data_IF_777926817835
#
_entry.id   IF_777926817835
#
_cell.length_a   1.000
_cell.length_b   1.000
_cell.length_c   1.000
_cell.angle_alpha   90.00
_cell.angle_beta   90.00
_cell.angle_gamma   90.00
#
_symmetry.space_group_name_H-M   'P 1'
#
loop_
_entity.id
_entity.type
_entity.pdbx_description
1 polymer ?
#
# COMPACT_ATOMS: atom_id res chain seq x y z
N UNK A 1 -0.70 6.57 -5.39
CA UNK A 1 -1.58 6.09 -7.10
C UNK A 1 -2.29 7.41 -7.21
N UNK A 2 -2.57 7.84 -8.16
CA UNK A 2 -3.29 9.28 -8.09
C UNK A 2 -5.30 9.12 -7.95
N UNK A 3 -5.34 9.54 -6.98
CA UNK A 3 -6.87 9.55 -7.06
C UNK A 3 -8.35 9.59 -7.93
N UNK A 4 -7.86 10.38 -9.60
CA UNK A 4 -8.44 10.27 -10.12
C UNK A 4 -8.45 9.22 -10.81
N UNK A 5 -7.18 8.84 -11.61
CA UNK A 5 -6.88 7.99 -11.82
C UNK A 5 -7.04 6.82 -11.53
N UNK A 6 -7.51 6.27 -10.42
CA UNK A 6 -7.89 5.18 -9.72
C UNK A 6 -9.32 4.32 -10.14
N UNK A 7 -10.16 5.56 -10.21
CA UNK A 7 -10.98 5.60 -10.85
C UNK A 7 -11.60 4.71 -12.55
N UNK A 8 -10.48 4.93 -12.82
CA UNK A 8 -10.17 4.42 -14.50
C UNK A 8 -10.12 2.69 -14.14
N UNK A 9 -11.41 2.15 -14.40
CA UNK A 9 -11.24 0.34 -13.86
C UNK A 9 -9.63 -0.25 -14.33
N UNK A 10 -9.05 0.22 -15.55
CA UNK A 10 -7.79 -0.59 -16.01
C UNK A 10 -7.03 -0.41 -14.88
N UNK A 11 -6.78 0.78 -14.35
CA UNK A 11 -6.06 1.60 -13.10
C UNK A 11 -6.54 0.49 -11.82
N UNK A 12 -7.74 0.52 -11.51
CA UNK A 12 -8.31 -0.58 -10.38
C UNK A 12 -7.84 -1.62 -10.34
N UNK A 13 -7.75 -2.46 -11.63
CA UNK A 13 -7.35 -3.96 -11.85
C UNK A 13 -6.04 -3.75 -11.74
N UNK A 14 -5.39 -2.72 -12.34
CA UNK A 14 -3.79 -3.07 -12.41
C UNK A 14 -3.39 -3.14 -10.64
N UNK A 15 -3.93 -2.61 -9.98
CA UNK A 15 -3.13 -2.09 -8.66
C UNK A 15 -4.16 -3.49 -7.29
N UNK A 16 -5.35 -3.70 -7.92
CA UNK A 16 -5.65 -4.83 -7.21
C UNK A 16 -4.90 -6.29 -8.20
N UNK A 17 -4.28 -6.50 -8.51
CA UNK A 17 -3.69 -7.49 -9.41
C UNK A 17 -2.29 -7.67 -8.80
N UNK A 18 -1.88 -6.36 -8.51
CA UNK A 18 -0.18 -6.27 -7.98
C UNK A 18 -0.25 -6.59 -6.69
N UNK A 19 -1.50 -5.96 -5.72
CA UNK A 19 -1.50 -5.97 -4.67
C UNK A 19 -1.77 -7.50 -3.72
N UNK A 20 -2.64 -8.30 -4.80
CA UNK A 20 -2.73 -10.25 -4.61
C UNK A 20 -1.53 -10.45 -4.83
N UNK A 21 -0.49 -10.14 -5.97
CA UNK A 21 0.38 -10.81 -6.30
C UNK A 21 1.76 -10.88 -5.72
N UNK A 22 1.57 -9.58 -5.47
CA UNK A 22 3.17 -8.56 -4.80
C UNK A 22 3.94 -9.72 -4.10
N UNK A 23 3.57 -10.62 -3.44
CA UNK A 23 4.08 -11.14 -2.14
C UNK A 23 5.19 -12.59 -2.80
N UNK A 24 4.66 -12.78 -4.04
CA UNK A 24 4.84 -14.05 -4.95
C UNK A 24 5.90 -13.26 -5.97
N UNK A 25 6.02 -12.22 -6.63
CA UNK A 25 6.45 -11.30 -7.48
C UNK A 25 8.25 -10.97 -6.55
N UNK A 26 7.15 -10.66 -5.51
CA UNK A 26 9.12 -9.81 -4.94
C UNK A 26 9.92 -11.33 -4.53
N UNK A 27 9.23 -12.35 -4.04
CA UNK A 27 10.08 -13.58 -3.93
C UNK A 27 11.02 -14.20 -4.72
N UNK A 28 10.52 -13.96 -5.99
CA UNK A 28 10.71 -14.31 -7.49
C UNK A 28 12.41 -13.80 -7.56
N UNK A 29 11.97 -12.13 -7.95
CA UNK A 29 13.32 -11.10 -7.68
C UNK A 29 14.00 -10.59 -6.22
N UNK A 30 13.89 -11.76 -5.55
CA UNK A 30 14.74 -11.70 -4.07
C UNK A 30 14.88 -10.65 -2.87
N UNK A 31 13.38 -10.18 -3.14
CA UNK A 31 13.20 -9.14 -2.10
C UNK A 31 12.56 -9.75 -0.91
N UNK A 32 12.40 -8.57 -0.05
CA UNK A 32 11.54 -9.11 1.25
C UNK A 32 10.08 -8.95 1.13
N UNK A 33 9.40 -9.71 1.17
CA UNK A 33 7.86 -9.21 0.70
C UNK A 33 7.39 -8.72 1.94
N UNK A 34 6.47 -7.59 1.46
CA UNK A 34 5.38 -7.24 3.34
C UNK A 34 4.34 -8.39 3.39
N UNK A 35 3.81 -8.20 4.94
CA UNK A 35 3.32 -9.39 5.40
C UNK A 35 1.88 -9.36 4.63
N UNK A 36 1.14 -10.52 4.69
CA UNK A 36 -0.63 -10.59 4.31
C UNK A 36 -1.08 -9.78 4.83
N UNK A 37 -0.50 -9.04 5.95
CA UNK A 37 -1.99 -8.07 6.97
C UNK A 37 -1.58 -6.57 6.38
N UNK A 38 -0.15 -6.37 5.99
CA UNK A 38 0.21 -5.59 5.58
C UNK A 38 -0.43 -4.85 3.99
N UNK A 39 -0.46 -6.37 3.28
CA UNK A 39 -0.96 -6.02 1.96
C UNK A 39 -2.87 -6.21 1.73
N UNK A 40 -3.25 -6.62 3.11
CA UNK A 40 -4.57 -6.47 3.27
C UNK A 40 -4.94 -4.39 3.78
N UNK A 41 -3.85 -4.06 4.44
CA UNK A 41 -4.36 -2.96 4.69
C UNK A 41 -4.44 -2.24 3.55
N UNK A 42 -3.29 -2.18 2.80
CA UNK A 42 -2.93 -1.44 1.49
C UNK A 42 -4.48 -1.43 0.44
N UNK A 43 -4.68 -2.69 0.29
CA UNK A 43 -5.80 -3.05 -0.42
C UNK A 43 -7.36 -2.32 -0.04
N UNK A 44 -7.48 -2.55 1.68
CA UNK A 44 -8.28 -1.61 1.93
C UNK A 44 -8.24 0.09 1.65
N UNK A 45 -7.11 0.82 2.06
CA UNK A 45 -6.57 2.08 1.66
C UNK A 45 -7.22 2.75 0.13
N UNK A 46 -7.01 1.35 -0.40
CA UNK A 46 -7.04 1.56 -1.98
C UNK A 46 -8.51 1.83 -2.29
N UNK A 47 -9.20 0.67 -1.99
CA UNK A 47 -10.75 0.81 -1.75
C UNK A 47 -11.51 2.06 -1.21
N UNK A 48 -10.99 2.70 -0.27
CA UNK A 48 -11.39 3.44 0.75
C UNK A 48 -11.04 5.02 -0.12
N UNK A 49 -10.10 4.71 -1.17
CA UNK A 49 -9.87 5.96 -1.83
C UNK A 49 -8.84 6.77 -1.14
N UNK A 50 -8.28 6.34 0.41
CA UNK A 50 -7.47 6.80 1.61
C UNK A 50 -6.44 7.94 0.64
N UNK A 51 -6.26 9.18 0.75
CA UNK A 51 -5.53 10.05 0.12
C UNK A 51 -4.17 10.54 1.33
N UNK A 52 -3.32 10.63 1.23
CA UNK A 52 -1.61 11.20 2.40
C UNK A 52 -0.98 9.59 2.73
N UNK A 53 -0.12 11.00 3.69
CA UNK A 53 1.14 9.61 3.79
C UNK A 53 0.52 9.25 5.46
N UNK A 54 1.33 8.12 6.26
CA UNK A 54 1.20 7.53 7.28
C UNK A 54 2.42 8.08 7.94
N UNK A 55 2.99 8.68 6.96
CA UNK A 55 4.38 9.07 7.50
C UNK A 55 4.47 10.67 8.06
N UNK A 56 3.41 11.25 7.78
CA UNK A 56 2.76 12.82 7.92
C UNK A 56 3.62 13.84 8.45
N UNK A 57 4.24 13.59 7.04
CA UNK A 57 5.20 14.76 6.75
C UNK A 57 6.69 14.56 6.99
N UNK A 58 6.96 13.68 8.10
CA UNK A 58 8.39 12.93 8.56
C UNK A 58 8.96 11.87 8.58
N UNK A 59 9.84 11.88 7.66
CA UNK A 59 10.90 10.31 7.90
C UNK A 59 11.03 9.95 9.18
N UNK A 60 10.23 8.78 9.44
CA UNK A 60 10.68 8.62 10.87
C UNK A 60 11.64 7.02 10.49
N UNK A 61 13.13 6.89 11.36
CA UNK A 61 13.87 5.54 11.19
C UNK A 61 13.33 4.88 12.52
N UNK A 62 13.46 3.42 12.39
CA UNK A 62 13.32 2.33 13.16
C UNK A 62 11.79 2.07 13.58
N UNK A 63 10.62 2.77 12.69
CA UNK A 63 9.41 2.57 13.18
C UNK A 63 9.12 0.92 12.22
N UNK A 64 8.05 -0.19 12.73
CA UNK A 64 7.86 -1.30 12.48
C UNK A 64 7.00 -0.49 11.10
N UNK A 65 6.66 -1.61 9.99
CA UNK A 65 5.93 -1.28 9.00
C UNK A 65 4.61 -1.28 9.43
N UNK A 66 4.08 -2.21 10.10
CA UNK A 66 2.57 -2.45 10.77
C UNK A 66 1.99 -1.46 11.36
N UNK A 67 3.42 -0.46 12.84
CA UNK A 67 2.99 0.31 13.42
C UNK A 67 2.67 1.91 12.41
N UNK A 68 3.55 2.48 11.34
CA UNK A 68 3.03 2.91 10.44
C UNK A 68 1.88 2.85 9.67
N UNK A 69 1.67 1.68 9.31
CA UNK A 69 0.65 1.43 8.26
C UNK A 69 -0.90 1.79 9.25
N UNK A 70 -1.04 1.43 10.30
CA UNK A 70 -2.22 2.01 11.62
C UNK A 70 -1.87 3.54 11.92
N UNK A 71 -1.33 4.64 11.21
CA UNK A 71 -1.24 5.40 11.79
C UNK A 71 -2.56 6.30 10.29
N UNK A 72 -3.45 7.31 11.18
CA UNK A 72 -3.79 7.98 10.04
C UNK A 72 -3.23 9.26 8.85
N UNK A 73 -3.15 8.76 7.78
CA UNK A 73 -2.50 9.79 6.85
C UNK A 73 -3.03 11.06 7.03
N UNK A 74 -1.64 11.65 6.98
CA UNK A 74 -1.70 13.42 7.21
C UNK A 74 -1.58 13.89 5.09
N UNK A 75 -2.25 14.74 5.04
CA UNK A 75 -1.96 15.08 4.15
C UNK A 75 -1.21 16.14 3.77
#
# INVERSE_FOLDING_TARGET
>A
VNAKAAEKPEVREFVEFYLKNGAKLTKEVKYVPLSTADYQHATDNFKKLKTGTAFGGHSEIGVKIADLLKRDPKE
#
